data_IF_296220673960
#
_entry.id   IF_296220673960
#
_cell.length_a   1.000
_cell.length_b   1.000
_cell.length_c   1.000
_cell.angle_alpha   90.00
_cell.angle_beta   90.00
_cell.angle_gamma   90.00
#
_symmetry.space_group_name_H-M   'P 1'
#
loop_
_entity.id
_entity.type
_entity.pdbx_description
1 polymer ?
#
# COMPACT_ATOMS: atom_id res chain seq x y z
N UNK A 1 -30.79 17.00 10.14
CA UNK A 1 -30.97 18.27 10.14
C UNK A 1 -30.80 19.50 8.53
N UNK A 2 -29.80 18.90 8.03
CA UNK A 2 -29.51 19.67 6.38
C UNK A 2 -30.60 18.89 5.16
N UNK A 3 -30.86 17.91 5.61
CA UNK A 3 -31.39 16.66 4.78
C UNK A 3 -33.20 17.32 4.76
N UNK A 4 -33.71 17.30 6.01
CA UNK A 4 -35.23 17.65 6.04
C UNK A 4 -35.22 19.34 5.85
N UNK A 5 -34.16 20.19 6.03
CA UNK A 5 -34.56 21.70 5.48
C UNK A 5 -34.98 21.68 3.55
N UNK A 6 -34.11 20.59 2.99
CA UNK A 6 -34.32 20.82 1.58
C UNK A 6 -35.67 20.35 0.97
N UNK A 7 -35.86 19.50 1.96
CA UNK A 7 -37.27 18.66 1.54
C UNK A 7 -38.66 19.92 1.44
N UNK A 8 -38.61 20.98 2.71
CA UNK A 8 -39.38 22.28 2.43
C UNK A 8 -39.22 23.09 1.55
N UNK A 9 -38.39 23.46 0.75
CA UNK A 9 -38.06 24.09 -0.14
C UNK A 9 -38.95 23.65 -1.69
N UNK A 10 -38.87 22.30 -1.87
CA UNK A 10 -39.04 22.50 -2.74
C UNK A 10 -40.69 22.12 -3.22
N UNK A 11 -41.52 21.90 -2.20
CA UNK A 11 -42.98 22.31 -2.24
C UNK A 11 -43.75 23.67 -2.67
N UNK A 12 -42.41 24.70 -3.00
CA UNK A 12 -43.34 26.10 -2.74
C UNK A 12 -43.30 26.49 -4.21
N UNK A 13 -43.05 25.40 -5.60
CA UNK A 13 -42.73 26.10 -6.78
C UNK A 13 -43.28 24.89 -7.93
N UNK A 14 -44.62 24.18 -7.64
CA UNK A 14 -45.43 24.08 -8.19
C UNK A 14 -46.41 24.84 -8.66
N UNK A 15 -47.09 25.39 -9.71
CA UNK A 15 -48.49 25.55 -10.33
C UNK A 15 -48.94 24.51 -10.02
N UNK A 16 -50.68 24.79 -9.57
CA UNK A 16 -51.41 23.74 -9.52
C UNK A 16 -52.25 22.94 -10.83
N UNK A 17 -52.01 21.67 -10.50
CA UNK A 17 -53.16 21.47 -11.72
C UNK A 17 -53.99 20.22 -10.73
N UNK A 18 -55.54 20.39 -10.44
CA UNK A 18 -56.15 19.77 -9.24
C UNK A 18 -56.75 18.45 -10.11
N UNK A 19 -56.27 17.38 -9.16
CA UNK A 19 -56.93 16.17 -9.32
C UNK A 19 -56.53 15.42 -8.01
N UNK A 20 -57.45 15.16 -6.73
CA UNK A 20 -58.42 14.57 -7.02
C UNK A 20 -58.20 13.31 -6.65
N UNK A 21 -58.23 12.82 -5.31
CA UNK A 21 -58.25 11.51 -4.18
C UNK A 21 -57.73 11.32 -3.13
N UNK A 22 -58.69 10.78 -2.19
CA UNK A 22 -58.24 11.20 -0.63
C UNK A 22 -57.40 10.01 0.00
N UNK A 23 -56.72 10.26 1.56
CA UNK A 23 -56.95 9.14 2.51
C UNK A 23 -55.56 8.53 2.71
N UNK A 24 -54.63 9.26 3.46
CA UNK A 24 -54.32 8.71 5.02
C UNK A 24 -53.31 9.01 5.84
N UNK A 25 -53.51 9.60 6.53
CA UNK A 25 -52.88 10.04 7.34
C UNK A 25 -51.89 9.11 8.11
N UNK A 26 -50.59 9.37 8.57
CA UNK A 26 -49.45 8.39 9.45
C UNK A 26 -49.29 9.41 10.17
N UNK A 27 -49.63 9.26 11.53
CA UNK A 27 -49.23 9.71 12.63
C UNK A 27 -47.92 8.92 13.43
N UNK A 28 -46.81 10.24 13.66
CA UNK A 28 -45.83 9.33 14.75
C UNK A 28 -45.80 10.75 15.55
N UNK A 29 -46.03 10.24 16.45
CA UNK A 29 -45.75 11.44 18.03
C UNK A 29 -44.00 11.19 18.00
N UNK A 30 -43.70 12.67 18.32
CA UNK A 30 -42.57 13.45 18.74
C UNK A 30 -43.22 14.57 19.32
N UNK A 31 -43.00 14.61 20.40
CA UNK A 31 -43.62 15.80 21.57
C UNK A 31 -42.26 17.13 21.59
N UNK A 32 -41.58 17.85 21.36
CA UNK A 32 -40.76 18.72 21.87
C UNK A 32 -41.25 19.64 22.74
N UNK A 33 -41.73 19.93 23.94
CA UNK A 33 -42.37 20.56 24.55
C UNK A 33 -41.49 22.19 24.15
N UNK A 34 -42.33 23.64 24.10
CA UNK A 34 -42.20 24.64 24.39
C UNK A 34 -41.81 25.30 25.74
N UNK A 35 -40.69 24.39 26.22
CA UNK A 35 -40.86 25.28 28.00
C UNK A 35 -39.09 25.63 28.35
N UNK A 36 -38.38 25.98 27.29
CA UNK A 36 -37.10 26.61 27.29
C UNK A 36 -36.55 27.50 26.69
N UNK A 37 -37.51 28.07 26.18
CA UNK A 37 -37.39 29.80 25.44
C UNK A 37 -38.00 31.10 26.05
N UNK A 38 -38.20 31.20 27.33
CA UNK A 38 -38.84 32.23 27.92
C UNK A 38 -37.93 32.89 29.36
N UNK A 39 -36.89 32.37 29.28
CA UNK A 39 -35.86 33.22 30.78
C UNK A 39 -35.00 33.87 29.47
N UNK A 40 -35.03 34.25 28.14
CA UNK A 40 -34.19 35.17 27.40
C UNK A 40 -34.59 36.34 27.34
N UNK A 41 -35.95 36.89 28.02
CA UNK A 41 -36.37 38.37 28.40
C UNK A 41 -36.40 39.48 26.64
N UNK A 42 -36.70 38.56 25.43
CA UNK A 42 -37.19 39.50 24.36
C UNK A 42 -38.39 39.58 24.14
N UNK A 43 -39.66 40.17 24.73
CA UNK A 43 -41.30 40.53 24.68
C UNK A 43 -41.54 41.24 23.19
N UNK A 44 -42.88 40.87 22.54
CA UNK A 44 -42.88 41.34 21.36
C UNK A 44 -43.12 42.85 21.16
N UNK A 45 -42.10 43.40 20.15
CA UNK A 45 -41.87 44.48 20.11
C UNK A 45 -42.59 44.39 17.99
N UNK A 46 -43.73 45.32 17.92
CA UNK A 46 -44.67 45.88 16.91
C UNK A 46 -44.08 45.48 15.43
N UNK A 47 -45.10 45.27 14.74
CA UNK A 47 -44.74 45.08 13.17
C UNK A 47 -44.20 45.85 12.53
N UNK A 48 -42.98 46.80 12.48
CA UNK A 48 -43.09 47.26 11.49
C UNK A 48 -42.73 46.93 10.10
N UNK A 49 -43.44 48.16 9.16
CA UNK A 49 -43.81 47.70 7.73
C UNK A 49 -42.60 48.12 7.32
N UNK A 50 -41.62 47.24 6.62
CA UNK A 50 -40.77 47.71 5.43
C UNK A 50 -41.49 47.68 4.48
N UNK A 51 -41.28 48.65 3.84
CA UNK A 51 -41.89 49.46 2.78
C UNK A 51 -40.55 49.84 1.67
N UNK A 52 -40.10 48.44 0.85
CA UNK A 52 -38.63 48.42 0.45
C UNK A 52 -38.52 46.80 -0.59
N UNK A 53 -39.51 47.97 -1.86
CA UNK A 53 -39.84 46.45 -3.23
C UNK A 53 -38.15 46.12 -3.94
N UNK A 54 -37.76 45.57 -3.28
CA UNK A 54 -37.13 44.87 -3.93
C UNK A 54 -37.60 43.90 -5.29
N UNK A 55 -38.26 44.30 -6.26
CA UNK A 55 -38.84 43.20 -7.23
C UNK A 55 -38.45 41.57 -6.91
N UNK A 56 -39.55 41.05 -7.47
CA UNK A 56 -38.71 39.06 -6.34
C UNK A 56 -38.27 38.60 -7.40
N UNK A 57 -38.15 39.02 -9.10
CA UNK A 57 -37.07 38.98 -9.71
C UNK A 57 -35.85 38.86 -9.26
N UNK A 58 -35.10 40.47 -8.83
CA UNK A 58 -34.13 40.33 -8.19
C UNK A 58 -33.78 39.97 -7.09
N UNK A 59 -34.14 39.70 -6.29
CA UNK A 59 -34.39 38.89 -4.78
C UNK A 59 -33.65 37.90 -5.07
N UNK A 60 -34.47 37.01 -6.27
CA UNK A 60 -34.12 35.37 -7.12
C UNK A 60 -32.95 35.86 -7.76
N UNK A 61 -32.68 36.48 -8.39
CA UNK A 61 -31.25 36.76 -8.81
C UNK A 61 -30.17 36.87 -8.18
N UNK A 62 -30.54 37.66 -6.97
CA UNK A 62 -29.50 37.74 -5.79
C UNK A 62 -29.45 36.22 -5.06
N UNK A 63 -30.25 35.42 -5.07
CA UNK A 63 -30.64 34.27 -4.00
C UNK A 63 -29.46 33.46 -4.90
N UNK A 64 -30.07 33.46 -6.21
CA UNK A 64 -29.45 32.42 -6.83
C UNK A 64 -27.59 32.43 -7.22
N UNK A 65 -27.48 33.92 -7.51
CA UNK A 65 -26.14 34.49 -7.33
C UNK A 65 -25.29 33.84 -6.49
N UNK A 66 -25.96 34.58 -4.89
CA UNK A 66 -25.24 33.16 -3.35
C UNK A 66 -25.11 32.08 -3.93
N UNK A 67 -25.92 31.75 -4.27
CA UNK A 67 -26.13 29.55 -4.21
C UNK A 67 -24.97 29.42 -5.32
N UNK A 68 -24.56 29.84 -6.84
CA UNK A 68 -23.69 29.76 -7.52
C UNK A 68 -22.29 30.24 -6.62
N UNK A 69 -22.37 31.14 -5.76
CA UNK A 69 -20.91 31.71 -5.49
C UNK A 69 -20.75 30.79 -4.26
N UNK A 70 -22.03 29.86 -3.81
CA UNK A 70 -21.18 29.38 -2.62
C UNK A 70 -21.38 28.05 -2.92
N UNK A 71 -21.47 26.94 -4.36
CA UNK A 71 -21.16 25.92 -4.83
C UNK A 71 -19.79 26.33 -5.67
N UNK A 72 -19.41 27.66 -6.06
CA UNK A 72 -18.07 27.51 -6.67
C UNK A 72 -17.18 28.24 -5.05
N UNK A 73 -17.52 28.37 -4.34
CA UNK A 73 -17.05 28.64 -3.19
C UNK A 73 -16.68 26.92 -2.31
N UNK A 74 -17.23 25.74 -2.97
CA UNK A 74 -16.62 24.79 -3.07
C UNK A 74 -15.19 24.55 -3.78
N UNK A 75 -14.40 24.99 -3.57
CA UNK A 75 -13.14 24.47 -3.86
C UNK A 75 -12.56 23.29 -3.20
N UNK A 76 -11.81 22.76 -3.63
CA UNK A 76 -10.67 22.00 -2.83
C UNK A 76 -11.44 20.27 -1.89
N UNK A 77 -12.86 20.99 -1.40
CA UNK A 77 -12.61 19.56 -0.27
C UNK A 77 -13.36 18.65 -0.58
N UNK A 78 -13.26 17.95 -1.92
CA UNK A 78 -13.02 16.05 -2.22
C UNK A 78 -12.39 16.03 -2.87
N UNK A 79 -11.61 16.18 -3.15
CA UNK A 79 -10.34 15.39 -4.10
C UNK A 79 -9.11 15.85 -3.63
N UNK A 80 -8.52 15.83 -2.37
CA UNK A 80 -7.51 14.70 -1.83
C UNK A 80 -7.98 13.48 -0.85
N UNK A 81 -8.11 12.58 -1.43
CA UNK A 81 -7.89 11.17 -0.31
C UNK A 81 -6.27 11.21 0.05
N UNK A 82 -6.40 11.95 0.54
CA UNK A 82 -5.02 11.83 1.33
C UNK A 82 -4.65 10.74 1.82
N UNK A 83 -3.74 10.30 1.02
CA UNK A 83 -3.34 8.81 1.45
C UNK A 83 -2.98 8.32 3.08
N UNK A 84 -3.85 7.51 3.40
CA UNK A 84 -3.33 7.51 4.77
C UNK A 84 -2.21 6.46 4.52
N UNK A 85 -1.22 7.26 5.15
CA UNK A 85 0.19 6.92 5.10
C UNK A 85 -0.18 5.98 6.26
N UNK A 86 -0.03 5.03 6.18
CA UNK A 86 0.23 3.70 7.76
C UNK A 86 0.91 4.31 8.74
N UNK A 87 0.72 4.76 9.60
CA UNK A 87 1.92 5.50 10.54
C UNK A 87 2.38 4.33 10.89
N UNK A 88 3.72 3.95 10.82
CA UNK A 88 4.81 3.56 12.05
C UNK A 88 4.00 1.91 12.21
N UNK A 89 3.63 1.55 10.94
CA UNK A 89 3.47 -0.09 10.94
C UNK A 89 4.47 -1.32 11.23
N UNK A 90 4.86 -1.76 12.51
CA UNK A 90 6.00 -2.37 12.68
C UNK A 90 5.96 -3.76 12.21
N UNK A 91 6.79 -4.72 11.50
CA UNK A 91 7.27 -5.80 11.44
C UNK A 91 6.47 -7.00 12.99
N UNK A 92 6.03 -8.29 12.58
CA UNK A 92 5.39 -8.43 13.78
C UNK A 92 6.52 -10.28 14.20
N UNK A 93 7.29 -10.14 13.63
CA UNK A 93 8.63 -11.10 13.67
C UNK A 93 10.16 -10.76 12.55
N UNK A 94 10.99 -10.65 13.13
CA UNK A 94 12.42 -10.80 11.78
C UNK A 94 13.37 -11.79 12.67
N UNK A 95 13.51 -12.11 11.58
CA UNK A 95 14.75 -13.19 11.58
C UNK A 95 16.17 -13.03 11.03
N UNK A 96 17.33 -13.17 11.92
CA UNK A 96 18.91 -12.59 10.81
C UNK A 96 19.37 -14.03 11.39
N UNK A 97 20.01 -15.02 10.16
CA UNK A 97 20.87 -15.93 10.70
C UNK A 97 22.05 -15.93 10.21
N UNK A 98 23.06 -16.11 10.78
CA UNK A 98 24.34 -15.77 11.00
C UNK A 98 24.72 -16.34 10.36
N UNK A 99 25.63 -15.97 8.86
CA UNK A 99 26.17 -16.85 7.67
C UNK A 99 25.63 -17.08 6.67
N UNK A 100 24.20 -16.38 6.74
CA UNK A 100 23.16 -16.12 5.81
C UNK A 100 23.01 -15.41 5.21
N UNK A 101 23.26 -14.88 3.87
CA UNK A 101 22.53 -13.48 3.51
C UNK A 101 21.56 -13.06 2.38
N UNK A 102 20.19 -14.27 3.68
CA UNK A 102 18.79 -13.87 3.49
C UNK A 102 18.67 -13.83 4.70
N UNK A 103 17.52 -13.01 5.02
CA UNK A 103 16.94 -12.63 6.68
C UNK A 103 14.98 -12.67 6.29
N UNK A 104 14.57 -13.30 7.19
CA UNK A 104 12.97 -13.20 6.92
C UNK A 104 12.07 -12.25 7.98
N UNK A 105 11.20 -12.26 7.56
CA UNK A 105 10.39 -10.83 7.81
C UNK A 105 8.54 -10.95 7.81
N UNK A 106 8.36 -11.15 9.04
CA UNK A 106 6.69 -11.48 9.21
C UNK A 106 5.94 -10.29 9.14
N UNK A 107 4.68 -9.91 8.21
CA UNK A 107 3.72 -8.96 8.60
C UNK A 107 4.47 -8.01 7.66
N UNK A 108 4.57 -6.45 8.42
CA UNK A 108 5.15 -5.42 7.66
C UNK A 108 6.08 -5.45 6.94
N UNK A 109 6.36 -4.89 5.38
CA UNK A 109 7.28 -5.23 5.10
C UNK A 109 7.67 -3.58 4.00
N UNK A 110 8.91 -3.14 4.51
CA UNK A 110 8.86 -1.81 3.75
C UNK A 110 8.39 -1.68 2.11
N UNK A 111 7.61 -0.71 1.43
CA UNK A 111 7.33 -0.73 -0.29
C UNK A 111 8.68 -1.01 -0.88
N UNK A 112 9.85 -0.17 -0.52
CA UNK A 112 10.91 -0.24 -1.33
C UNK A 112 12.03 -1.12 -1.06
N UNK A 113 11.63 -2.07 -0.18
CA UNK A 113 11.89 -3.46 -0.14
C UNK A 113 11.09 -4.36 -1.40
N UNK A 114 12.14 -5.28 -1.75
CA UNK A 114 11.71 -6.34 -2.97
C UNK A 114 12.59 -7.76 -2.26
N UNK A 115 11.53 -8.39 -1.66
CA UNK A 115 11.65 -10.05 -0.98
C UNK A 115 11.74 -10.60 -2.64
N UNK A 116 12.94 -11.68 -1.91
CA UNK A 116 13.26 -12.80 -2.90
C UNK A 116 11.95 -13.86 -3.31
N UNK A 117 11.84 -13.82 -1.79
CA UNK A 117 10.42 -14.85 -1.54
C UNK A 117 9.15 -14.45 -0.99
N UNK A 118 7.72 -14.57 -0.56
CA UNK A 118 7.20 -14.30 -0.47
C UNK A 118 6.11 -15.47 0.28
N UNK A 119 5.93 -16.13 1.14
CA UNK A 119 5.37 -17.38 1.54
C UNK A 119 4.48 -16.79 3.52
N UNK A 120 3.27 -17.53 3.31
CA UNK A 120 2.14 -17.40 4.71
C UNK A 120 2.36 -15.72 5.55
N UNK A 121 2.60 -15.10 4.69
CA UNK A 121 2.72 -13.42 5.27
C UNK A 121 4.19 -13.26 5.69
N UNK A 122 5.32 -14.24 4.94
CA UNK A 122 6.58 -14.16 5.74
C UNK A 122 6.86 -13.80 4.28
N UNK A 123 8.31 -12.24 4.38
CA UNK A 123 8.81 -12.17 3.19
C UNK A 123 10.19 -12.16 3.50
N UNK A 124 11.16 -12.65 2.42
CA UNK A 124 12.47 -13.35 2.58
C UNK A 124 13.07 -12.65 1.58
N UNK A 125 14.20 -11.80 2.31
CA UNK A 125 14.96 -10.53 1.53
C UNK A 125 16.49 -10.90 1.61
N UNK A 126 17.21 -10.98 0.26
CA UNK A 126 18.23 -11.24 0.18
C UNK A 126 19.11 -10.17 0.49
N UNK A 127 20.23 -10.46 1.21
CA UNK A 127 21.57 -9.36 1.73
C UNK A 127 22.68 -9.42 0.86
N UNK A 128 23.19 -8.33 0.29
CA UNK A 128 25.30 -8.30 0.02
C UNK A 128 25.77 -8.96 0.90
N UNK A 129 25.78 -9.10 2.16
CA UNK A 129 26.47 -9.45 3.16
C UNK A 129 25.86 -10.12 3.90
N UNK A 130 26.27 -10.92 4.67
CA UNK A 130 25.87 -12.49 5.52
C UNK A 130 25.51 -11.11 6.70
N UNK A 131 25.17 -11.30 7.60
CA UNK A 131 25.01 -11.18 9.40
C UNK A 131 26.68 -12.05 10.05
N UNK A 132 27.23 -11.43 10.67
CA UNK A 132 28.29 -12.05 11.50
C UNK A 132 28.52 -12.01 13.23
N UNK A 133 28.79 -12.14 13.43
CA UNK A 133 29.32 -12.14 14.74
C UNK A 133 30.86 -12.16 15.20
N UNK A 134 30.87 -10.40 15.59
CA UNK A 134 32.49 -9.86 16.09
C UNK A 134 31.75 -9.36 17.98
N UNK A 135 33.04 -9.44 18.39
CA UNK A 135 33.11 -9.24 20.18
C UNK A 135 31.62 -9.38 20.40
N UNK A 136 30.86 -10.55 20.16
CA UNK A 136 29.84 -11.10 20.93
C UNK A 136 28.70 -10.40 20.55
N UNK A 137 29.10 -9.51 19.52
CA UNK A 137 27.94 -9.11 18.85
C UNK A 137 27.52 -9.34 17.49
N UNK A 138 26.15 -9.65 17.06
CA UNK A 138 25.68 -10.05 15.54
C UNK A 138 25.86 -8.58 14.89
N UNK A 139 26.09 -8.35 13.91
CA UNK A 139 26.86 -7.52 12.87
C UNK A 139 25.53 -7.80 11.79
N UNK A 140 24.90 -6.39 10.98
CA UNK A 140 23.89 -6.78 10.44
C UNK A 140 24.43 -5.87 9.49
N UNK A 141 23.77 -5.55 7.93
CA UNK A 141 24.49 -4.40 6.92
C UNK A 141 23.03 -3.17 7.13
N UNK A 142 23.19 -2.27 7.01
CA UNK A 142 22.64 -1.06 7.69
C UNK A 142 21.07 -1.09 6.82
N UNK A 143 21.13 -1.51 5.46
CA UNK A 143 20.35 -1.33 4.94
C UNK A 143 19.19 -2.44 5.47
N UNK A 144 19.70 -3.78 4.90
CA UNK A 144 18.85 -4.60 5.53
C UNK A 144 17.93 -4.65 6.99
N UNK A 145 19.57 -3.96 7.82
CA UNK A 145 18.69 -4.08 9.29
C UNK A 145 17.83 -3.10 9.73
N UNK A 146 17.99 -2.06 8.88
CA UNK A 146 16.83 -1.25 9.03
C UNK A 146 15.73 -1.24 8.62
N UNK A 147 15.45 -1.63 7.17
CA UNK A 147 14.18 -2.52 6.05
C UNK A 147 13.56 -3.73 6.78
N UNK A 148 14.48 -4.38 7.63
CA UNK A 148 13.89 -5.53 8.33
C UNK A 148 13.02 -4.89 9.53
N UNK A 149 13.38 -3.92 10.70
CA UNK A 149 12.59 -3.11 11.04
C UNK A 149 12.00 -2.32 10.80
N UNK A 150 11.18 -1.85 9.65
CA UNK A 150 10.31 -1.63 9.10
C UNK A 150 10.92 -0.37 8.55
N UNK A 151 12.06 0.75 8.16
CA UNK A 151 12.50 1.68 8.25
C UNK A 151 12.48 1.70 6.45
N UNK A 152 12.27 2.24 5.44
CA UNK A 152 11.78 2.60 4.00
C UNK A 152 12.99 3.03 4.36
N UNK A 153 14.19 2.57 2.70
CA UNK A 153 14.88 3.18 2.22
C UNK A 153 15.22 4.91 2.22
N UNK A 154 13.99 5.14 1.88
CA UNK A 154 13.87 6.79 1.88
C UNK A 154 14.30 7.48 3.02
N UNK A 155 14.21 6.42 4.14
CA UNK A 155 14.37 7.09 5.47
C UNK A 155 15.73 6.60 6.38
N UNK A 156 16.71 6.08 5.42
CA UNK A 156 18.01 5.40 5.59
C UNK A 156 18.92 6.51 5.14
N UNK A 157 19.37 7.07 5.89
CA UNK A 157 20.48 8.38 5.54
C UNK A 157 22.08 8.04 5.94
N UNK A 158 22.91 7.92 5.57
CA UNK A 158 24.31 7.90 5.68
C UNK A 158 25.33 8.76 5.11
N UNK A 159 25.88 9.65 5.87
CA UNK A 159 27.00 11.04 5.71
C UNK A 159 28.33 10.63 5.81
N UNK A 160 29.27 10.40 4.21
CA UNK A 160 30.37 10.30 4.30
C UNK A 160 30.79 11.27 4.99
N UNK A 161 30.33 12.20 4.87
CA UNK A 161 31.64 13.93 4.95
C UNK A 161 31.41 14.10 6.60
N UNK A 162 30.57 13.12 7.59
CA UNK A 162 30.18 13.55 9.08
C UNK A 162 31.02 11.97 9.42
N UNK A 163 31.75 11.45 8.88
CA UNK A 163 32.85 10.73 9.56
C UNK A 163 31.88 9.15 9.31
N UNK A 164 30.94 9.13 8.38
CA UNK A 164 30.10 7.33 8.32
C UNK A 164 29.10 7.77 9.51
N UNK A 165 28.48 8.92 9.76
CA UNK A 165 27.13 8.88 10.24
C UNK A 165 25.84 8.14 9.80
N UNK A 166 24.92 7.45 10.33
CA UNK A 166 24.11 6.89 10.43
C UNK A 166 23.16 7.24 11.13
N UNK A 167 21.90 7.20 10.45
CA UNK A 167 20.61 7.96 10.76
C UNK A 167 19.08 7.56 10.17
N UNK A 168 18.38 6.71 11.14
CA UNK A 168 17.24 6.02 10.63
C UNK A 168 16.56 7.09 10.95
N UNK A 169 15.26 7.44 10.03
CA UNK A 169 14.30 8.60 10.66
C UNK A 169 12.99 8.10 10.24
N UNK A 170 12.26 7.28 10.21
CA UNK A 170 11.49 6.49 9.63
C UNK A 170 9.91 7.43 10.60
N UNK A 171 9.10 7.92 9.83
CA UNK A 171 7.76 8.53 10.58
C UNK A 171 7.59 7.64 11.54
N UNK A 172 6.95 7.20 12.90
CA UNK A 172 6.38 6.85 13.66
C UNK A 172 7.37 5.56 14.23
N UNK A 173 8.46 5.81 14.03
CA UNK A 173 9.96 5.22 14.43
C UNK A 173 10.61 6.16 15.57
N UNK A 174 10.69 6.04 16.46
CA UNK A 174 12.30 6.73 17.14
C UNK A 174 13.45 7.16 16.36
N UNK A 175 13.41 8.49 16.04
CA UNK A 175 14.83 8.69 15.20
C UNK A 175 16.20 8.13 15.82
N UNK A 176 16.62 7.08 14.94
CA UNK A 176 18.02 6.49 15.50
C UNK A 176 19.21 6.80 14.88
N UNK A 177 20.20 7.39 15.75
CA UNK A 177 21.54 7.60 15.10
C UNK A 177 23.12 6.64 15.53
N UNK A 178 23.92 6.70 14.88
CA UNK A 178 24.97 5.90 15.01
C UNK A 178 26.11 6.16 14.26
N UNK A 179 27.34 6.18 14.56
CA UNK A 179 28.50 6.54 13.88
C UNK A 179 29.48 5.61 14.09
N UNK A 180 29.99 5.67 12.73
CA UNK A 180 31.24 4.46 12.62
C UNK A 180 32.47 5.14 13.71
N UNK A 181 32.89 3.55 14.45
CA UNK A 181 33.95 3.93 15.41
C UNK A 181 33.90 4.63 16.87
N UNK A 182 32.61 5.06 17.23
CA UNK A 182 31.81 5.28 17.69
C UNK A 182 31.00 4.36 18.47
N UNK A 183 31.12 4.28 20.05
CA UNK A 183 30.74 3.40 20.79
C UNK A 183 29.49 4.06 21.37
N UNK A 184 28.45 4.37 20.88
CA UNK A 184 27.50 5.17 21.25
C UNK A 184 26.22 4.68 20.29
N UNK A 185 25.02 4.52 20.91
CA UNK A 185 23.23 4.45 19.73
C UNK A 185 23.04 5.86 20.42
N UNK A 186 22.00 6.47 19.80
CA UNK A 186 20.96 7.80 20.21
C UNK A 186 19.99 7.32 19.30
N UNK A 187 18.71 7.49 20.45
CA UNK A 187 17.19 7.08 19.89
C UNK A 187 16.25 8.14 20.15
N UNK A 188 15.82 9.04 19.62
CA UNK A 188 15.28 10.29 20.04
C UNK A 188 15.93 11.52 20.77
N UNK A 189 17.23 11.59 20.16
CA UNK A 189 18.10 12.68 21.42
C UNK A 189 18.76 12.10 22.23
N UNK A 190 18.36 10.90 22.97
CA UNK A 190 18.74 10.33 23.93
C UNK A 190 19.73 9.18 23.50
N UNK A 191 21.22 9.61 24.47
CA UNK A 191 22.78 9.18 23.56
C UNK A 191 22.35 7.63 24.88
N UNK A 192 23.08 6.44 24.23
CA UNK A 192 23.25 5.54 25.31
C UNK A 192 24.61 5.00 24.82
N UNK A 193 26.04 4.97 25.97
CA UNK A 193 26.79 4.24 25.10
C UNK A 193 26.70 2.83 25.20
N UNK A 194 27.33 2.33 24.12
CA UNK A 194 27.33 0.41 23.74
C UNK A 194 28.76 0.10 23.71
N UNK A 195 28.76 -1.36 23.87
CA UNK A 195 30.21 -2.13 23.77
C UNK A 195 31.23 -2.22 22.41
N UNK A 196 30.17 -2.10 21.51
CA UNK A 196 30.62 -2.31 20.30
C UNK A 196 30.48 -0.87 19.17
N UNK A 197 31.47 -0.24 18.44
CA UNK A 197 30.76 0.10 17.12
C UNK A 197 30.44 -0.25 16.29
N UNK A 198 29.91 0.69 15.30
CA UNK A 198 29.79 0.41 13.55
C UNK A 198 30.93 0.15 12.90
N UNK A 199 30.85 -0.69 12.16
CA UNK A 199 32.16 -0.78 11.04
C UNK A 199 31.72 -0.77 9.79
N UNK A 200 32.72 -0.37 9.14
CA UNK A 200 32.74 -1.14 7.61
C UNK A 200 33.34 -2.81 7.18
N UNK A 201 32.90 -3.27 6.55
CA UNK A 201 32.93 -4.72 6.05
C UNK A 201 33.24 -4.37 4.19
N UNK A 202 34.18 -5.19 4.03
CA UNK A 202 34.03 -5.80 2.89
C UNK A 202 32.36 -6.42 2.27
N UNK A 203 32.16 -6.18 1.13
CA UNK A 203 32.85 -5.26 -0.07
C UNK A 203 32.48 -3.53 -0.06
N UNK A 204 32.59 -3.01 1.58
CA UNK A 204 32.58 -1.58 1.71
C UNK A 204 30.86 -1.46 2.08
N UNK A 205 30.38 -2.36 2.95
CA UNK A 205 29.03 -1.68 3.49
C UNK A 205 28.94 -1.91 5.10
N UNK A 206 28.52 -0.96 5.40
CA UNK A 206 28.08 -0.39 6.60
C UNK A 206 27.17 -1.62 7.59
N UNK A 207 28.20 -2.19 8.61
CA UNK A 207 27.87 -3.27 9.41
C UNK A 207 27.40 -2.36 11.19
N UNK A 208 25.84 -3.02 11.40
CA UNK A 208 25.44 -1.69 12.75
C UNK A 208 25.38 -3.22 13.54
N UNK A 209 25.49 -3.05 15.35
CA UNK A 209 24.46 -4.06 15.93
C UNK A 209 23.48 -4.87 15.87
N UNK A 210 23.24 -5.98 15.59
CA UNK A 210 21.31 -5.77 15.78
C UNK A 210 20.99 -5.29 16.65
N UNK A 211 21.23 -5.43 18.19
CA UNK A 211 20.04 -5.58 18.92
C UNK A 211 19.41 -4.21 19.20
N UNK A 212 21.39 -3.08 19.36
CA UNK A 212 21.44 -1.55 19.68
C UNK A 212 20.17 -0.64 18.77
N UNK A 213 20.28 -1.26 17.40
CA UNK A 213 19.52 -0.82 16.31
C UNK A 213 17.80 -1.03 16.38
N UNK A 214 17.72 -2.49 17.38
CA UNK A 214 16.45 -2.95 17.11
C UNK A 214 15.84 -2.37 18.34
N UNK A 215 16.15 -2.27 19.54
CA UNK A 215 15.94 -2.08 20.46
C UNK A 215 15.76 -0.41 20.55
N UNK A 216 16.59 0.35 20.09
CA UNK A 216 16.69 1.90 19.40
C UNK A 216 15.03 2.00 18.99
N UNK A 217 14.68 1.21 17.74
CA UNK A 217 13.68 1.30 17.23
C UNK A 217 12.52 0.79 18.16
N UNK A 218 12.24 0.08 19.01
CA UNK A 218 11.26 -0.05 19.98
C UNK A 218 10.84 -1.56 19.71
N UNK A 219 11.89 -2.69 19.46
CA UNK A 219 11.77 -4.03 19.74
C UNK A 219 12.35 -4.75 20.42
N UNK A 220 11.95 -5.69 20.76
CA UNK A 220 12.29 -6.90 21.65
C UNK A 220 13.39 -7.61 20.92
N UNK A 221 14.54 -8.12 21.36
CA UNK A 221 15.31 -9.52 20.74
C UNK A 221 15.97 -10.33 21.83
N UNK A 222 16.05 -11.09 20.88
CA UNK A 222 16.42 -12.74 21.55
C UNK A 222 17.58 -13.44 20.63
N UNK A 223 18.69 -13.89 21.15
CA UNK A 223 19.41 -14.99 20.54
C UNK A 223 19.29 -16.07 21.14
N UNK A 224 19.21 -16.92 19.23
CA UNK A 224 18.94 -18.42 19.85
C UNK A 224 20.47 -19.06 19.28
N UNK A 225 21.16 -19.69 20.19
CA UNK A 225 22.50 -19.94 20.39
C UNK A 225 22.71 -21.16 19.62
N UNK A 226 21.77 -22.16 19.26
CA UNK A 226 21.62 -23.24 18.86
C UNK A 226 21.74 -23.42 17.44
N UNK A 227 21.14 -22.12 16.69
CA UNK A 227 20.58 -22.02 15.91
C UNK A 227 21.74 -20.60 15.05
N UNK A 228 22.06 -20.09 15.86
CA UNK A 228 22.65 -18.33 15.34
C UNK A 228 21.71 -17.76 15.24
N UNK A 229 20.65 -17.27 15.11
CA UNK A 229 19.57 -16.27 15.34
C UNK A 229 19.34 -15.14 15.93
N UNK A 230 19.41 -14.17 15.40
CA UNK A 230 18.83 -13.08 15.96
C UNK A 230 17.10 -12.97 15.99
N UNK A 231 16.49 -12.94 16.65
CA UNK A 231 14.88 -13.10 17.01
C UNK A 231 14.62 -12.05 17.29
N UNK A 232 14.03 -10.63 16.21
CA UNK A 232 13.37 -9.46 17.00
C UNK A 232 11.73 -9.68 16.47
N UNK A 233 10.71 -9.11 17.48
CA UNK A 233 9.38 -8.50 17.58
C UNK A 233 9.40 -7.11 18.34
N UNK A 234 7.72 -6.56 17.97
CA UNK A 234 7.54 -5.46 18.63
C UNK A 234 7.75 -5.26 20.33
N UNK A 235 8.50 -4.32 20.53
CA UNK A 235 8.39 -4.58 22.13
C UNK A 235 6.95 -4.20 22.68
N UNK A 236 6.69 -5.01 24.29
CA UNK A 236 5.51 -5.17 24.64
C UNK A 236 4.05 -6.48 23.91
N UNK A 237 5.12 -6.99 22.63
CA UNK A 237 3.79 -7.90 21.91
C UNK A 237 4.64 -9.25 22.23
N UNK A 238 3.22 -10.09 22.09
CA UNK A 238 4.07 -11.10 22.53
C UNK A 238 5.40 -12.37 21.74
N UNK A 239 6.16 -12.62 22.90
CA UNK A 239 7.14 -13.35 21.98
C UNK A 239 6.51 -14.50 20.97
N UNK A 240 7.08 -14.26 19.81
CA UNK A 240 6.64 -15.28 18.80
C UNK A 240 7.17 -16.55 19.03
N UNK A 241 6.12 -17.73 18.78
CA UNK A 241 6.14 -19.42 19.16
C UNK A 241 7.59 -19.42 18.69
N UNK A 242 8.45 -20.45 19.61
CA UNK A 242 9.14 -21.50 18.85
C UNK A 242 8.95 -22.54 17.82
N UNK A 243 7.58 -22.93 17.65
CA UNK A 243 7.30 -23.84 16.33
C UNK A 243 7.01 -23.01 15.17
N UNK A 244 6.50 -21.18 14.94
CA UNK A 244 6.52 -20.16 14.44
C UNK A 244 7.98 -19.98 13.93
N UNK A 245 9.11 -19.93 14.72
CA UNK A 245 10.44 -19.41 14.49
C UNK A 245 11.14 -20.64 13.55
N UNK A 246 10.95 -21.55 13.95
CA UNK A 246 11.40 -23.42 13.28
C UNK A 246 10.74 -23.41 11.68
N UNK A 247 8.97 -23.24 11.76
CA UNK A 247 9.20 -23.03 10.40
C UNK A 247 9.63 -21.95 8.97
N UNK A 248 9.80 -21.07 10.01
CA UNK A 248 10.26 -19.65 8.93
C UNK A 248 11.78 -19.89 8.92
N UNK A 249 12.47 -20.57 10.27
CA UNK A 249 13.76 -21.09 9.82
C UNK A 249 14.15 -22.35 8.60
N UNK A 250 13.27 -23.11 8.59
CA UNK A 250 13.32 -24.26 7.82
C UNK A 250 13.02 -23.69 6.25
N UNK A 251 12.47 -22.84 5.92
CA UNK A 251 11.91 -22.04 4.73
C UNK A 251 12.89 -21.36 4.71
N UNK A 252 13.77 -20.39 5.22
CA UNK A 252 14.89 -19.36 5.20
C UNK A 252 16.23 -20.50 4.26
N UNK A 253 16.18 -21.68 4.82
CA UNK A 253 17.49 -22.41 4.60
C UNK A 253 17.09 -23.23 3.35
N UNK A 254 15.67 -23.19 2.91
CA UNK A 254 15.29 -23.78 1.21
C UNK A 254 15.96 -22.72 0.52
N UNK A 255 16.82 -23.67 -0.59
CA UNK A 255 17.01 -23.35 -2.40
C UNK A 255 16.16 -22.44 -2.50
N UNK A 256 16.69 -21.36 -3.14
CA UNK A 256 16.00 -19.97 -4.20
C UNK A 256 14.94 -21.12 -5.23
N UNK A 257 13.92 -20.33 -5.25
CA UNK A 257 13.42 -21.07 -6.61
C UNK A 257 13.91 -20.37 -7.55
N UNK A 258 14.19 -21.16 -8.83
CA UNK A 258 15.08 -20.48 -10.03
C UNK A 258 14.97 -19.44 -10.55
N UNK A 259 15.81 -18.32 -10.00
CA UNK A 259 15.59 -16.91 -10.97
C UNK A 259 15.68 -17.27 -12.56
N UNK A 260 14.13 -16.91 -12.98
CA UNK A 260 13.97 -16.50 -14.42
C UNK A 260 15.38 -16.45 -15.19
N UNK A 261 16.18 -16.83 -15.62
CA UNK A 261 16.97 -16.25 -16.85
C UNK A 261 16.72 -16.12 -18.42
N UNK A 262 17.09 -14.53 -18.95
CA UNK A 262 16.87 -14.19 -20.14
C UNK A 262 15.73 -13.08 -20.43
N UNK A 263 15.34 -12.93 -19.52
CA UNK A 263 13.92 -11.69 -19.33
C UNK A 263 14.44 -10.45 -19.40
N UNK A 264 13.50 -9.49 -19.72
CA UNK A 264 13.90 -8.37 -19.30
C UNK A 264 12.82 -7.07 -18.61
N UNK A 265 13.18 -5.94 -17.93
CA UNK A 265 12.38 -5.29 -17.20
C UNK A 265 12.02 -4.21 -18.32
N UNK A 266 10.29 -3.78 -18.44
CA UNK A 266 10.28 -2.63 -18.94
C UNK A 266 9.77 -1.63 -18.41
N UNK A 267 9.45 -0.41 -18.57
CA UNK A 267 8.47 0.96 -17.87
C UNK A 267 9.84 1.90 -16.79
N UNK A 268 9.01 2.46 -16.57
CA UNK A 268 9.92 3.87 -15.65
C UNK A 268 9.94 2.82 -14.21
N UNK A 269 11.16 3.80 -13.76
CA UNK A 269 12.43 3.22 -12.46
C UNK A 269 11.36 2.75 -11.34
N UNK A 270 10.16 3.18 -11.10
CA UNK A 270 9.08 3.55 -10.53
C UNK A 270 7.82 2.64 -10.30
N UNK A 271 8.10 1.33 -11.63
CA UNK A 271 6.26 1.39 -12.21
C UNK A 271 6.87 -0.34 -13.32
N UNK A 272 8.28 -0.67 -12.81
CA UNK A 272 8.57 -1.55 -14.15
C UNK A 272 7.76 -3.13 -14.05
N UNK A 273 7.59 -3.77 -15.18
CA UNK A 273 7.30 -5.45 -15.20
C UNK A 273 7.89 -5.90 -15.91
N UNK A 274 8.03 -7.47 -15.96
CA UNK A 274 8.75 -8.47 -16.39
C UNK A 274 8.49 -8.58 -17.59
N UNK A 275 9.38 -8.80 -18.74
CA UNK A 275 8.77 -9.22 -20.20
C UNK A 275 9.82 -10.54 -20.10
N UNK A 276 9.03 -11.97 -20.13
CA UNK A 276 10.24 -13.22 -19.91
C UNK A 276 10.86 -12.92 -21.89
N UNK A 277 12.08 -14.05 -21.73
CA UNK A 277 12.57 -13.65 -22.66
C UNK A 277 11.79 -14.83 -23.61
N UNK A 278 12.20 -14.23 -25.23
CA UNK A 278 11.53 -14.52 -26.55
C UNK A 278 10.20 -14.07 -26.68
N UNK A 279 10.18 -13.13 -25.79
CA UNK A 279 8.77 -12.30 -26.21
C UNK A 279 8.39 -11.73 -27.33
N UNK A 280 8.04 -11.79 -28.19
CA UNK A 280 7.56 -10.37 -29.77
C UNK A 280 7.12 -9.58 -29.54
N UNK A 281 7.48 -8.60 -30.18
CA UNK A 281 7.22 -7.04 -30.39
C UNK A 281 5.95 -6.72 -31.04
N UNK A 282 4.88 -6.73 -30.80
CA UNK A 282 3.79 -6.20 -31.32
C UNK A 282 3.57 -5.08 -32.32
N UNK A 283 3.91 -4.90 -33.58
CA UNK A 283 3.67 -3.61 -34.36
C UNK A 283 2.73 -3.14 -34.01
N UNK A 284 3.03 -1.27 -33.94
CA UNK A 284 2.51 -0.25 -33.54
C UNK A 284 2.32 0.15 -32.16
N UNK A 285 2.46 -0.53 -31.17
CA UNK A 285 2.82 0.28 -29.99
C UNK A 285 3.33 -0.31 -29.10
N UNK A 286 4.78 -1.03 -29.53
CA UNK A 286 5.59 -1.65 -28.54
C UNK A 286 5.39 -3.01 -27.35
N UNK A 287 4.03 -2.94 -27.52
CA UNK A 287 3.67 -4.28 -26.36
C UNK A 287 4.77 -5.58 -26.86
N UNK A 288 4.50 -6.19 -25.47
CA UNK A 288 5.52 -7.27 -25.64
C UNK A 288 4.27 -8.28 -25.68
N UNK A 289 4.52 -9.41 -26.46
CA UNK A 289 3.97 -10.80 -26.49
C UNK A 289 4.33 -12.28 -26.47
N UNK A 290 3.89 -12.68 -25.39
CA UNK A 290 4.22 -14.03 -25.22
C UNK A 290 3.14 -15.28 -24.76
N UNK A 291 2.84 -16.88 -25.86
CA UNK A 291 1.84 -17.72 -25.61
C UNK A 291 0.67 -16.88 -24.48
N UNK A 292 0.04 -16.41 -25.88
CA UNK A 292 -1.13 -15.28 -25.05
C UNK A 292 -1.23 -14.37 -24.01
N UNK A 293 0.23 -14.16 -23.23
CA UNK A 293 0.52 -12.78 -22.28
C UNK A 293 0.83 -11.82 -23.24
N UNK A 294 0.04 -10.42 -22.95
CA UNK A 294 0.66 -9.37 -23.39
C UNK A 294 1.28 -8.23 -22.09
N UNK A 295 2.50 -7.63 -22.81
CA UNK A 295 2.30 -6.55 -21.49
C UNK A 295 2.68 -5.28 -22.34
N UNK A 296 2.17 -3.90 -22.24
CA UNK A 296 2.29 -2.86 -22.83
C UNK A 296 2.52 -2.21 -21.64
N UNK A 297 3.37 -0.58 -22.06
CA UNK A 297 3.59 0.56 -21.66
C UNK A 297 2.48 1.74 -22.12
N UNK A 298 1.73 2.01 -21.29
CA UNK A 298 0.68 3.40 -21.43
C UNK A 298 1.02 4.91 -21.04
N UNK A 299 0.63 5.53 -21.96
CA UNK A 299 1.61 6.70 -21.79
C UNK A 299 1.48 7.42 -20.45
N UNK A 300 0.80 7.40 -19.54
CA UNK A 300 0.50 7.88 -18.36
C UNK A 300 1.88 6.59 -17.56
N UNK A 301 2.79 5.80 -17.86
CA UNK A 301 3.54 5.84 -17.22
C UNK A 301 2.93 4.12 -16.43
N UNK A 302 1.46 4.02 -16.71
CA UNK A 302 1.13 2.76 -16.47
C UNK A 302 1.01 1.51 -16.99
N UNK A 303 1.62 0.31 -16.25
CA UNK A 303 1.38 -0.90 -17.33
C UNK A 303 0.86 -1.96 -16.95
N UNK A 304 -0.31 -2.35 -18.48
CA UNK A 304 -0.85 -3.30 -18.77
C UNK A 304 -0.22 -4.87 -18.52
N UNK A 305 -0.76 -6.10 -18.00
CA UNK A 305 -0.55 -7.00 -18.24
C UNK A 305 -2.50 -7.36 -18.71
N UNK A 306 -2.08 -8.50 -19.74
CA UNK A 306 -3.21 -8.92 -20.31
C UNK A 306 -2.92 -10.65 -20.41
N UNK A 307 -3.62 -11.41 -19.51
CA UNK A 307 -4.05 -12.59 -19.91
C UNK A 307 -4.95 -13.37 -20.98
N UNK A 308 -4.78 -13.96 -21.78
CA UNK A 308 -5.68 -14.24 -23.19
C UNK A 308 -6.38 -15.57 -23.06
N UNK A 309 -8.26 -15.68 -22.77
CA UNK A 309 -8.98 -16.60 -22.70
C UNK A 309 -8.14 -17.96 -23.87
N UNK A 310 -8.93 -19.06 -23.74
CA UNK A 310 -8.40 -20.07 -24.69
C UNK A 310 -9.18 -19.86 -26.11
N UNK A 311 -9.97 -18.82 -25.68
CA UNK A 311 -11.09 -18.74 -27.56
C UNK A 311 -10.41 -18.06 -28.07
N UNK A 312 -9.20 -16.97 -27.58
CA UNK A 312 -8.42 -15.99 -28.15
C UNK A 312 -7.12 -16.21 -28.07
N UNK A 313 -6.49 -17.70 -28.03
CA UNK A 313 -4.85 -18.04 -28.13
C UNK A 313 -4.76 -18.18 -29.92
N UNK A 314 -3.38 -17.78 -30.17
CA UNK A 314 -3.31 -18.50 -31.40
C UNK A 314 -2.57 -19.74 -31.53
N UNK A 315 -3.07 -20.27 -32.89
CA UNK A 315 -2.82 -21.76 -32.82
C UNK A 315 -2.03 -21.98 -32.49
N UNK A 316 -1.36 -23.15 -31.54
CA UNK A 316 -0.58 -23.86 -30.85
C UNK A 316 -0.01 -23.20 -29.93
N UNK A 317 -0.51 -22.32 -29.20
CA UNK A 317 -0.28 -22.10 -27.95
C UNK A 317 -1.99 -22.94 -26.94
N UNK A 318 -1.22 -23.82 -26.38
CA UNK A 318 -2.03 -24.12 -24.78
C UNK A 318 -2.59 -22.73 -23.65
N UNK A 319 -3.61 -23.48 -23.13
CA UNK A 319 -4.16 -22.69 -22.03
C UNK A 319 -3.33 -22.66 -21.36
N UNK A 320 -2.73 -23.26 -20.58
CA UNK A 320 -0.85 -24.07 -19.84
C UNK A 320 -0.37 -23.57 -19.87
N UNK A 321 0.09 -22.91 -21.52
CA UNK A 321 1.48 -21.95 -21.23
C UNK A 321 1.19 -21.03 -21.53
N UNK A 322 -0.11 -20.18 -21.89
CA UNK A 322 -0.58 -18.92 -21.08
C UNK A 322 -0.13 -18.79 -19.63
N UNK A 323 -0.98 -20.22 -18.99
CA UNK A 323 -1.12 -19.57 -17.14
C UNK A 323 0.49 -19.74 -16.94
N UNK A 324 1.22 -20.66 -17.26
CA UNK A 324 2.75 -20.31 -17.43
C UNK A 324 3.54 -19.27 -17.56
N UNK A 325 3.49 -18.45 -18.30
CA UNK A 325 4.31 -17.50 -19.18
C UNK A 325 3.39 -16.19 -18.14
N UNK A 326 2.30 -16.23 -17.94
CA UNK A 326 1.85 -15.50 -16.64
C UNK A 326 2.42 -15.34 -15.47
N UNK A 327 2.50 -16.79 -14.77
CA UNK A 327 3.16 -16.72 -13.45
C UNK A 327 4.71 -16.04 -14.16
N UNK A 328 4.93 -16.67 -14.69
CA UNK A 328 6.21 -15.69 -14.99
C UNK A 328 6.35 -14.80 -14.95
N UNK A 329 5.45 -13.58 -15.68
CA UNK A 329 5.84 -12.22 -15.55
C UNK A 329 5.26 -11.81 -14.53
N UNK A 330 4.54 -12.39 -13.77
CA UNK A 330 3.83 -12.01 -12.43
C UNK A 330 5.04 -12.18 -11.40
N UNK A 331 5.35 -13.39 -11.18
CA UNK A 331 6.29 -13.98 -10.09
C UNK A 331 7.73 -12.81 -10.37
N UNK A 332 8.05 -12.55 -11.26
CA UNK A 332 9.30 -11.68 -11.68
C UNK A 332 8.78 -10.21 -11.28
N UNK A 333 7.31 -9.62 -11.63
CA UNK A 333 7.15 -8.61 -11.38
C UNK A 333 6.69 -8.01 -9.76
N UNK A 334 5.93 -8.88 -9.24
CA UNK A 334 5.40 -8.69 -7.88
C UNK A 334 6.43 -9.74 -6.63
N UNK A 335 7.08 -10.71 -7.16
CA UNK A 335 7.36 -11.56 -6.64
C UNK A 335 6.56 -13.06 -6.36
N UNK A 336 6.72 -13.77 -5.80
CA UNK A 336 5.56 -14.88 -5.44
C UNK A 336 5.11 -14.88 -4.14
N UNK A 337 4.16 -15.56 -4.02
CA UNK A 337 2.94 -15.31 -2.95
C UNK A 337 1.45 -14.72 -3.08
N UNK A 338 0.90 -14.84 -1.63
CA UNK A 338 -0.82 -14.47 -2.48
C UNK A 338 -1.09 -13.86 -3.27
N UNK A 339 -0.72 -12.55 -3.31
CA UNK A 339 -0.95 -11.63 -4.29
C UNK A 339 -0.66 -12.08 -5.89
N UNK A 340 0.21 -12.58 -6.10
CA UNK A 340 0.68 -13.72 -7.58
C UNK A 340 -0.33 -14.96 -8.00
N UNK A 341 -0.67 -15.65 -6.82
CA UNK A 341 -1.62 -16.29 -6.72
C UNK A 341 -2.69 -16.57 -6.66
N UNK A 342 -2.95 -15.38 -6.31
CA UNK A 342 -4.31 -14.72 -6.49
C UNK A 342 -5.04 -13.70 -8.01
N UNK A 343 -4.03 -13.75 -8.58
CA UNK A 343 -3.74 -13.21 -10.21
C UNK A 343 -4.08 -14.30 -10.87
N UNK A 344 -3.29 -15.28 -10.27
CA UNK A 344 -3.09 -16.41 -11.00
C UNK A 344 -4.70 -17.31 -10.93
N UNK A 345 -4.87 -17.47 -9.79
CA UNK A 345 -5.97 -17.91 -9.56
C UNK A 345 -7.59 -16.75 -10.69
N UNK A 346 -7.65 -16.13 -10.63
CA UNK A 346 -8.16 -15.05 -11.32
C UNK A 346 -8.33 -15.25 -12.90
N UNK A 347 -6.96 -15.22 -13.17
CA UNK A 347 -6.72 -16.14 -14.62
C UNK A 347 -7.23 -17.04 -15.13
N UNK A 348 -7.19 -18.22 -13.89
CA UNK A 348 -7.42 -19.91 -14.12
C UNK A 348 -8.62 -19.55 -14.12
N UNK A 349 -9.79 -18.72 -13.60
CA UNK A 349 -11.08 -18.81 -13.58
C UNK A 349 -11.73 -18.17 -15.07
N UNK A 350 -10.79 -17.14 -15.37
CA UNK A 350 -11.17 -17.04 -16.95
C UNK A 350 -10.60 -17.63 -17.98
N UNK A 351 -11.12 -19.07 -18.16
CA UNK A 351 -10.50 -19.73 -19.00
C UNK A 351 -11.19 -19.38 -20.88
N UNK A 352 -12.69 -19.39 -20.55
CA UNK A 352 -13.09 -18.61 -21.77
C UNK A 352 -13.82 -17.25 -21.87
N UNK A 353 -13.42 -16.64 -23.17
CA UNK A 353 -14.53 -15.40 -23.49
C UNK A 353 -16.34 -15.40 -22.60
N UNK A 354 -16.63 -16.65 -22.76
CA UNK A 354 -18.07 -16.45 -22.51
C UNK A 354 -18.37 -16.70 -21.14
N UNK A 355 -17.28 -17.32 -20.56
CA UNK A 355 -17.49 -17.32 -18.86
C UNK A 355 -17.37 -15.72 -17.79
N UNK A 356 -18.13 -15.97 -17.15
CA UNK A 356 -17.57 -14.22 -16.44
C UNK A 356 -16.82 -14.72 -14.75
N UNK A 357 -15.60 -13.99 -14.80
CA UNK A 357 -14.60 -14.22 -13.92
C UNK A 357 -15.38 -14.42 -12.58
N UNK A 358 -15.51 -15.11 -11.67
CA UNK A 358 -16.61 -14.81 -10.08
C UNK A 358 -15.58 -14.22 -9.29
N UNK A 359 -14.44 -14.41 -9.20
CA UNK A 359 -13.49 -13.93 -8.84
C UNK A 359 -13.42 -12.49 -8.60
N UNK A 360 -14.41 -11.56 -9.85
CA UNK A 360 -13.85 -10.00 -10.16
C UNK A 360 -15.49 -9.58 -10.13
N UNK A 361 -15.76 -8.66 -9.38
CA UNK A 361 -17.28 -8.25 -9.91
C UNK A 361 -16.69 -7.28 -10.82
N UNK A 362 -18.38 -6.62 -11.81
CA UNK A 362 -18.15 -6.30 -12.73
C UNK A 362 -17.38 -4.92 -13.25
N UNK A 363 -17.39 -3.89 -12.15
CA UNK A 363 -15.86 -2.86 -11.98
C UNK A 363 -14.86 -3.23 -11.65
N UNK A 364 -14.04 -4.23 -11.52
CA UNK A 364 -13.17 -4.87 -11.32
C UNK A 364 -12.56 -4.64 -9.83
N UNK A 365 -11.18 -4.70 -9.60
CA UNK A 365 -10.97 -4.94 -8.10
C UNK A 365 -9.43 -4.07 -8.12
N UNK A 366 -9.44 -3.23 -7.05
CA UNK A 366 -8.16 -2.76 -7.20
C UNK A 366 -7.62 -3.53 -5.52
N UNK A 367 -6.12 -3.46 -5.68
CA UNK A 367 -5.74 -4.12 -4.39
C UNK A 367 -4.34 -3.58 -4.83
N UNK A 368 -3.05 -3.41 -3.75
CA UNK A 368 -2.30 -3.14 -3.31
C UNK A 368 -0.82 -4.17 -3.33
N UNK A 369 -0.10 -4.26 -4.24
CA UNK A 369 0.93 -5.00 -4.64
C UNK A 369 1.79 -5.46 -2.92
N UNK A 370 2.36 -6.69 -2.96
CA UNK A 370 3.47 -6.82 -1.92
C UNK A 370 4.66 -5.53 -1.93
N UNK A 371 4.50 -4.27 -3.04
CA UNK A 371 5.79 -4.05 -3.39
C UNK A 371 5.35 -2.37 -3.36
N UNK A 372 3.82 -2.00 -2.71
CA UNK A 372 3.02 -1.06 -2.57
C UNK A 372 2.52 -0.10 -3.66
N UNK A 373 2.84 -0.98 -4.87
CA UNK A 373 2.06 -0.49 -6.31
C UNK A 373 0.34 -0.40 -6.24
N UNK A 374 -0.11 -0.06 -6.70
CA UNK A 374 -1.34 -0.43 -7.02
C UNK A 374 -2.12 -0.83 -8.38
N UNK A 375 -2.94 -1.91 -8.03
CA UNK A 375 -3.17 -2.84 -8.98
C UNK A 375 -4.34 -2.82 -9.31
N UNK A 376 -4.80 -2.62 -10.55
CA UNK A 376 -5.90 -2.61 -10.86
C UNK A 376 -6.86 -3.85 -12.32
N UNK A 377 -7.59 -4.64 -11.64
CA UNK A 377 -8.06 -5.92 -12.16
C UNK A 377 -9.23 -6.30 -12.59
N UNK A 378 -9.54 -6.55 -13.93
CA UNK A 378 -11.19 -6.55 -14.45
C UNK A 378 -10.97 -7.45 -15.60
N UNK A 379 -12.15 -8.08 -16.01
CA UNK A 379 -12.34 -8.67 -16.91
C UNK A 379 -12.35 -8.47 -18.48
N UNK A 380 -11.42 -8.45 -18.45
CA UNK A 380 -11.80 -7.87 -20.42
C UNK A 380 -12.48 -8.40 -21.59
N UNK A 381 -13.55 -9.24 -20.90
CA UNK A 381 -13.76 -10.30 -21.94
C UNK A 381 -13.61 -11.12 -22.71
N UNK A 382 -12.24 -10.70 -23.17
CA UNK A 382 -11.09 -11.68 -24.14
C UNK A 382 -10.56 -12.27 -23.18
N UNK A 383 -10.21 -11.46 -21.93
CA UNK A 383 -9.05 -11.89 -21.13
C UNK A 383 -8.97 -11.39 -19.48
N UNK A 384 -8.13 -11.36 -18.80
CA UNK A 384 -7.75 -10.76 -17.57
C UNK A 384 -7.07 -9.47 -17.92
N UNK A 385 -7.62 -7.93 -17.83
CA UNK A 385 -6.18 -7.34 -17.63
C UNK A 385 -6.06 -6.63 -16.22
N UNK A 386 -4.82 -6.73 -16.00
CA UNK A 386 -3.92 -6.31 -14.78
C UNK A 386 -3.20 -4.93 -15.07
N UNK A 387 -3.48 -3.93 -14.58
CA UNK A 387 -3.51 -2.58 -14.83
C UNK A 387 -2.59 -2.42 -13.61
N UNK A 388 -0.78 -1.94 -13.66
CA UNK A 388 -0.21 -1.47 -12.70
C UNK A 388 0.17 -0.12 -12.73
N UNK A 389 -0.25 0.58 -11.71
CA UNK A 389 0.45 2.55 -11.42
C UNK A 389 1.53 2.33 -10.00
N UNK A 390 2.05 3.41 -9.86
CA UNK A 390 3.25 3.40 -9.23
C UNK A 390 2.58 3.47 -8.00
N UNK A 391 3.67 3.56 -7.07
CA UNK A 391 3.47 3.35 -5.84
C UNK A 391 3.02 4.80 -5.50
N UNK A 392 1.49 5.04 -4.48
CA UNK A 392 0.88 6.40 -4.24
C UNK A 392 0.16 6.89 -5.38
N UNK A 393 -0.02 6.37 -6.64
CA UNK A 393 -0.50 7.35 -7.75
C UNK A 393 -2.23 6.34 -7.42
N UNK A 394 -2.95 6.49 -7.78
CA UNK A 394 -4.26 6.09 -7.40
C UNK A 394 -4.92 5.85 -8.98
N UNK A 395 -6.15 4.62 -9.33
CA UNK A 395 -6.27 4.68 -10.59
C UNK A 395 -7.95 5.45 -10.65
#
# INVERSE_FOLDING_TARGET
MIAEFVKSIFFLFLPGKSTGFPGKAWDFPVQYSWQGLQEAGFGPTKTQKFRGGMEMKKAARVLLGVLLLALLSVPWARAQQEQVVVKGEKPSLILFVVGKARYAVKGYCPPSVRPSRVEGGVSYVDMDVAPYIESDRTFVPVRYLANALGVDNANIHWCPKCGGKVTLAEPGFPRVEMKIGEKWVSSDGQVREIDVAPAIKDPGRTMLPARFVAEALGFEVEWLPEKQVVVCWPKGKPKPTADEIKQILEKLGAPEPPKPTGGKFIGPENNRVWVPEGASVLEGNGNYYKNGVQVGLDFDGSVKIFSTTTDCLEPGVTFDQMLATLREVLTNTFGPGEFTDWLMDVARHKDSRKKECPLLPVEGVIKTAPDGRNVFVYDGGDGIAIFVRPPGVGF
#
